data_IF_357304022606
#
_entry.id   IF_357304022606
#
_cell.length_a   1.000
_cell.length_b   1.000
_cell.length_c   1.000
_cell.angle_alpha   90.00
_cell.angle_beta   90.00
_cell.angle_gamma   90.00
#
_symmetry.space_group_name_H-M   'P 1'
#
loop_
_entity.id
_entity.type
_entity.pdbx_description
1 polymer ?
#
# COMPACT_ATOMS: atom_id res chain seq x y z
N UNK A 1 -6.85 11.27 38.23
CA UNK A 1 -5.99 12.50 37.65
C UNK A 1 -5.85 11.58 36.39
N UNK A 2 -6.22 12.17 35.47
CA UNK A 2 -5.95 11.47 33.75
C UNK A 2 -4.66 11.70 33.45
N UNK A 3 -4.00 10.80 33.13
CA UNK A 3 -2.74 11.64 31.70
C UNK A 3 -3.11 12.35 31.00
N UNK A 4 -2.69 13.15 30.51
CA UNK A 4 -2.68 14.03 29.26
C UNK A 4 -2.63 13.01 28.27
N UNK A 5 -3.15 12.62 27.32
CA UNK A 5 -3.33 11.87 26.15
C UNK A 5 -2.48 12.31 25.26
N UNK A 6 -1.24 12.88 25.61
CA UNK A 6 0.05 13.07 24.39
C UNK A 6 -0.10 12.41 22.90
N UNK A 7 -0.34 12.64 21.57
CA UNK A 7 -0.15 11.95 20.59
C UNK A 7 0.88 11.73 20.11
N UNK A 8 0.82 10.45 20.43
CA UNK A 8 2.17 9.62 20.35
C UNK A 8 2.61 9.45 18.23
N UNK A 9 1.34 10.14 17.22
CA UNK A 9 1.48 10.67 16.11
C UNK A 9 1.20 11.50 15.80
N UNK A 10 1.50 12.18 14.51
CA UNK A 10 0.89 13.69 14.15
C UNK A 10 -0.06 12.77 13.46
N UNK A 11 -1.17 14.05 12.78
CA UNK A 11 -2.70 14.12 12.03
C UNK A 11 -2.57 13.46 10.63
N UNK A 12 -3.31 12.13 10.81
CA UNK A 12 -3.58 11.44 9.34
C UNK A 12 -3.68 12.26 8.08
N UNK A 13 -2.89 12.07 7.57
CA UNK A 13 -3.44 12.34 5.89
C UNK A 13 -4.01 10.85 5.42
N UNK A 14 -5.38 11.12 4.82
CA UNK A 14 -6.27 10.29 4.20
C UNK A 14 -5.84 9.65 3.29
N UNK A 15 -5.48 10.59 1.96
CA UNK A 15 -4.74 10.62 0.65
C UNK A 15 -4.28 9.05 0.75
N UNK A 16 -2.96 8.96 0.95
CA UNK A 16 -1.72 8.11 0.83
C UNK A 16 -2.63 6.17 1.40
N UNK A 17 -3.38 6.73 2.91
CA UNK A 17 -4.41 5.40 2.79
C UNK A 17 -5.17 5.26 1.71
N UNK A 18 -5.81 5.86 1.06
CA UNK A 18 -7.02 5.77 0.10
C UNK A 18 -6.35 5.16 -1.30
N UNK A 19 -5.41 5.80 -1.59
CA UNK A 19 -4.14 5.17 -2.54
C UNK A 19 -3.31 4.02 -2.32
N UNK A 20 -3.55 3.71 -0.95
CA UNK A 20 -2.58 1.98 -0.56
C UNK A 20 -4.06 1.08 -0.64
N UNK A 21 -5.24 1.33 -0.18
CA UNK A 21 -6.59 0.98 -0.58
C UNK A 21 -6.95 0.40 -1.82
N UNK A 22 -6.78 1.19 -2.71
CA UNK A 22 -6.86 1.20 -4.24
C UNK A 22 -5.97 0.19 -4.95
N UNK A 23 -5.12 0.08 -4.37
CA UNK A 23 -3.96 -0.47 -4.70
C UNK A 23 -3.70 -2.06 -4.67
N UNK A 24 -4.13 -2.59 -3.36
CA UNK A 24 -4.27 -3.69 -2.50
C UNK A 24 -5.98 -4.26 -3.01
N UNK A 25 -6.96 -3.60 -3.27
CA UNK A 25 -8.25 -3.65 -4.28
C UNK A 25 -7.87 -4.30 -5.75
N UNK A 26 -7.54 -3.72 -6.22
CA UNK A 26 -6.83 -4.00 -7.64
C UNK A 26 -5.98 -5.26 -7.35
N UNK A 27 -4.89 -5.67 -6.53
CA UNK A 27 -4.28 -6.76 -6.39
C UNK A 27 -5.09 -7.84 -5.95
N UNK A 28 -6.41 -7.81 -5.36
CA UNK A 28 -7.36 -9.19 -4.78
C UNK A 28 -8.22 -9.36 -5.92
N UNK A 29 -8.80 -7.93 -6.50
CA UNK A 29 -10.09 -7.97 -7.47
C UNK A 29 -9.90 -8.64 -8.72
N UNK A 30 -8.59 -8.56 -9.56
CA UNK A 30 -8.01 -8.52 -10.90
C UNK A 30 -7.73 -9.98 -10.53
N UNK A 31 -7.10 -10.50 -10.12
CA UNK A 31 -6.67 -12.04 -10.22
C UNK A 31 -8.21 -13.18 -10.01
N UNK A 32 -8.85 -12.44 -8.77
CA UNK A 32 -9.94 -13.24 -8.62
C UNK A 32 -11.30 -13.03 -9.87
N UNK A 33 -11.16 -12.34 -10.86
CA UNK A 33 -12.05 -11.98 -12.10
C UNK A 33 -12.48 -13.23 -12.88
N UNK A 34 -12.01 -14.27 -13.10
CA UNK A 34 -11.65 -15.67 -13.64
C UNK A 34 -12.63 -15.48 -14.90
N UNK A 35 -13.44 -15.26 -15.03
CA UNK A 35 -14.39 -15.54 -16.50
C UNK A 35 -13.36 -14.10 -17.48
N UNK A 36 -12.56 -12.97 -16.84
CA UNK A 36 -11.75 -12.70 -18.04
C UNK A 36 -10.12 -13.47 -18.41
N UNK A 37 -9.88 -14.55 -17.89
CA UNK A 37 -9.11 -15.34 -17.73
C UNK A 37 -9.19 -16.63 -18.96
N UNK A 38 -10.41 -16.94 -18.78
CA UNK A 38 -11.11 -18.49 -19.40
C UNK A 38 -11.29 -18.41 -20.68
N UNK A 39 -10.20 -17.79 -21.04
CA UNK A 39 -9.64 -17.79 -22.87
C UNK A 39 -8.80 -18.33 -23.08
N UNK A 40 -9.30 -19.57 -24.29
CA UNK A 40 -7.95 -20.06 -24.55
C UNK A 40 -6.72 -19.68 -25.34
N UNK A 41 -7.06 -18.51 -25.48
CA UNK A 41 -6.33 -17.21 -26.64
C UNK A 41 -6.09 -15.86 -25.69
N UNK A 42 -5.11 -15.82 -25.55
CA UNK A 42 -3.50 -15.82 -26.22
C UNK A 42 -2.89 -17.27 -25.92
N UNK A 43 -2.27 -17.68 -27.06
CA UNK A 43 -0.93 -18.99 -25.95
C UNK A 43 0.40 -17.78 -25.95
N UNK A 44 0.92 -18.12 -24.68
CA UNK A 44 2.76 -17.58 -24.93
C UNK A 44 3.13 -18.51 -25.06
N UNK A 45 4.37 -19.06 -26.15
CA UNK A 45 5.16 -19.67 -25.68
C UNK A 45 4.39 -21.26 -26.17
N UNK A 46 3.19 -21.51 -26.69
CA UNK A 46 2.47 -22.56 -26.20
C UNK A 46 1.26 -23.03 -24.82
N UNK A 47 2.37 -21.80 -23.95
CA UNK A 47 1.24 -21.94 -22.66
C UNK A 47 -0.03 -21.38 -22.46
N UNK A 48 -0.93 -22.00 -22.46
CA UNK A 48 -2.28 -21.28 -22.22
C UNK A 48 -2.40 -19.80 -21.45
N UNK A 49 -3.67 -18.83 -21.62
CA UNK A 49 -3.55 -18.17 -20.61
C UNK A 49 -3.57 -17.52 -19.34
N UNK A 50 -4.48 -18.62 -18.69
CA UNK A 50 -4.55 -18.60 -17.43
C UNK A 50 -2.71 -19.40 -17.24
N UNK A 51 -2.03 -19.72 -16.83
CA UNK A 51 -0.78 -20.52 -16.54
C UNK A 51 0.24 -19.03 -16.59
N UNK A 52 0.66 -18.10 -17.50
CA UNK A 52 1.42 -17.12 -18.25
C UNK A 52 0.88 -15.84 -17.03
N UNK A 53 -0.87 -15.75 -16.94
CA UNK A 53 -1.58 -14.64 -16.70
C UNK A 53 -0.86 -14.52 -14.61
N UNK A 54 -1.09 -16.04 -14.45
CA UNK A 54 -0.99 -16.54 -12.95
C UNK A 54 0.45 -16.06 -12.42
N UNK A 55 1.31 -16.43 -13.39
CA UNK A 55 2.73 -16.20 -13.21
C UNK A 55 3.15 -14.55 -13.11
N UNK A 56 2.93 -14.03 -14.15
CA UNK A 56 2.71 -12.80 -14.16
C UNK A 56 1.83 -11.93 -13.26
N UNK A 57 0.95 -12.39 -12.24
CA UNK A 57 0.46 -11.72 -11.08
C UNK A 57 1.21 -11.71 -9.83
N UNK A 58 2.96 -12.91 -9.83
CA UNK A 58 3.58 -12.83 -8.82
C UNK A 58 4.26 -11.51 -9.04
N UNK A 59 5.28 -11.32 -10.02
CA UNK A 59 5.77 -9.61 -9.96
C UNK A 59 4.97 -8.58 -9.67
N UNK A 60 3.42 -8.83 -10.53
CA UNK A 60 2.39 -7.55 -10.49
C UNK A 60 2.25 -7.40 -8.85
N UNK A 61 1.71 -8.41 -8.11
CA UNK A 61 1.20 -8.17 -6.78
C UNK A 61 2.34 -7.69 -5.96
N UNK A 62 3.89 -8.50 -5.80
CA UNK A 62 4.99 -7.57 -5.11
C UNK A 62 5.06 -6.41 -5.20
N UNK A 63 5.02 -5.90 -6.79
CA UNK A 63 5.01 -4.16 -7.01
C UNK A 63 3.95 -3.95 -6.58
N UNK A 64 2.66 -3.91 -6.10
CA UNK A 64 1.79 -3.45 -5.89
C UNK A 64 2.04 -3.24 -4.49
N UNK A 65 1.87 -3.90 -3.68
CA UNK A 65 2.54 -4.54 -2.19
C UNK A 65 3.10 -3.33 -1.86
N UNK A 66 4.31 -3.47 -2.49
CA UNK A 66 5.96 -2.70 -2.37
C UNK A 66 5.66 -1.66 -2.46
N UNK A 67 4.51 -0.68 -3.53
CA UNK A 67 4.35 0.77 -3.51
C UNK A 67 3.73 0.92 -2.49
N UNK A 68 2.88 0.09 -2.26
CA UNK A 68 1.53 0.18 -1.01
C UNK A 68 2.81 0.61 0.31
N UNK A 69 3.49 -0.26 0.59
CA UNK A 69 4.32 -0.31 1.85
C UNK A 69 5.47 1.05 1.96
N UNK A 70 5.07 0.96 0.45
CA UNK A 70 6.51 2.44 0.60
C UNK A 70 5.85 3.98 0.56
N UNK A 71 4.37 3.66 0.25
CA UNK A 71 3.32 5.14 0.40
C UNK A 71 3.09 5.24 1.80
N UNK A 72 2.76 4.14 3.16
CA UNK A 72 2.15 4.37 4.29
C UNK A 72 3.61 4.51 4.88
N UNK A 73 4.64 3.50 4.67
CA UNK A 73 6.00 4.40 5.67
C UNK A 73 6.85 5.68 5.08
N UNK A 74 6.37 5.80 3.97
CA UNK A 74 6.89 7.31 3.48
C UNK A 74 6.25 8.23 4.59
N UNK A 75 4.70 8.07 4.75
CA UNK A 75 3.24 8.99 5.43
C UNK A 75 3.55 8.85 6.83
N UNK A 76 4.03 7.57 7.51
CA UNK A 76 4.14 7.20 8.76
C UNK A 76 5.70 7.94 9.50
N UNK A 77 6.61 7.85 8.81
CA UNK A 77 8.05 8.98 8.23
C UNK A 77 7.22 10.41 8.85
N UNK A 78 7.10 11.17 8.05
CA UNK A 78 6.27 12.53 8.01
C UNK A 78 5.27 12.43 9.29
N UNK A 79 4.74 11.82 9.78
CA UNK A 79 4.38 11.42 11.25
C UNK A 79 5.13 11.51 12.02
N UNK A 80 6.06 11.38 12.25
CA UNK A 80 6.98 10.87 13.22
C UNK A 80 7.59 12.42 13.49
N UNK A 81 8.11 12.88 12.19
CA UNK A 81 8.90 13.90 12.02
C UNK A 81 8.30 14.99 13.16
N UNK A 82 6.85 15.44 12.33
CA UNK A 82 6.05 16.41 12.71
C UNK A 82 5.61 16.12 14.41
N UNK A 83 5.53 15.07 15.22
CA UNK A 83 5.13 15.03 16.73
C UNK A 83 6.95 15.90 17.06
N UNK A 84 7.95 15.38 16.87
CA UNK A 84 9.45 15.40 17.33
C UNK A 84 9.42 17.32 16.76
N UNK A 85 9.21 17.56 15.76
CA UNK A 85 9.16 19.00 15.79
C UNK A 85 8.39 20.28 16.84
N UNK A 86 7.21 19.47 17.59
CA UNK A 86 6.51 19.84 18.68
C UNK A 86 6.68 19.85 19.65
N UNK A 87 7.89 19.16 19.97
CA UNK A 87 8.44 18.79 21.52
C UNK A 87 9.61 19.68 21.76
N UNK A 88 10.46 20.00 20.69
CA UNK A 88 11.54 21.08 20.92
C UNK A 88 11.80 22.09 20.87
N UNK A 89 10.29 23.05 20.79
CA UNK A 89 10.47 24.38 21.25
C UNK A 89 10.26 24.88 22.18
N UNK A 90 10.26 24.02 23.98
CA UNK A 90 10.31 24.92 24.71
C UNK A 90 11.74 24.27 25.94
N UNK A 91 12.69 23.70 24.84
CA UNK A 91 14.24 23.44 25.66
C UNK A 91 15.00 24.66 25.31
N UNK A 92 15.07 25.61 25.88
CA UNK A 92 15.36 26.62 26.17
C UNK A 92 14.76 27.67 26.66
N UNK A 93 14.76 29.31 27.68
CA UNK A 93 16.19 28.96 28.63
C UNK A 93 16.14 28.24 30.12
#
# INVERSE_FOLDING_TARGET
MSSPDVPTRGPARSGPYIITGILLGIAIVVPLFVPAYSVDEPRLAGMPFFYWYQMSWIPITSALVGISFWIVSREDRRRREAVRGVTSPEEEP
#
